data_IF_210229865356
#
_entry.id   IF_210229865356
#
_cell.length_a   1.000
_cell.length_b   1.000
_cell.length_c   1.000
_cell.angle_alpha   90.00
_cell.angle_beta   90.00
_cell.angle_gamma   90.00
#
_symmetry.space_group_name_H-M   'P 1'
#
loop_
_entity.id
_entity.type
_entity.pdbx_description
1 polymer ?
#
# COMPACT_ATOMS: atom_id res chain seq x y z
N UNK A 1 12.51 19.37 -13.63
CA UNK A 1 12.86 18.84 -12.89
C UNK A 1 13.60 19.89 -12.19
N UNK A 2 13.60 20.58 -10.75
CA UNK A 2 13.79 21.56 -10.06
C UNK A 2 15.30 20.81 -9.64
N UNK A 3 16.31 21.78 -9.77
CA UNK A 3 18.28 21.34 -9.09
C UNK A 3 17.81 20.58 -7.80
N UNK A 4 17.25 21.29 -6.78
CA UNK A 4 16.81 21.21 -5.45
C UNK A 4 16.05 19.65 -5.37
N UNK A 5 15.51 19.36 -6.11
CA UNK A 5 15.02 17.75 -6.28
C UNK A 5 15.91 16.84 -6.58
N UNK A 6 16.75 16.80 -7.48
CA UNK A 6 18.15 16.24 -7.73
C UNK A 6 19.37 16.16 -6.62
N UNK A 7 19.59 17.10 -5.53
CA UNK A 7 20.10 17.04 -4.91
C UNK A 7 19.88 16.52 -3.44
N UNK A 8 17.87 16.57 -3.33
CA UNK A 8 17.76 16.03 -2.28
C UNK A 8 17.52 14.55 -2.46
N UNK A 9 17.56 13.97 -4.07
CA UNK A 9 17.65 12.16 -4.49
C UNK A 9 19.26 12.24 -4.04
N UNK A 10 19.92 12.82 -4.37
CA UNK A 10 21.55 12.74 -4.34
C UNK A 10 21.73 12.46 -2.73
N UNK A 11 21.23 13.27 -2.08
CA UNK A 11 21.35 13.40 -0.50
C UNK A 11 20.92 12.33 0.45
N UNK A 12 19.74 11.77 -0.07
CA UNK A 12 19.25 10.43 -0.14
C UNK A 12 19.91 9.41 -0.89
N UNK A 13 20.30 9.15 -1.47
CA UNK A 13 21.36 8.55 -2.35
C UNK A 13 22.52 7.92 -1.43
N UNK A 14 23.85 8.99 -1.25
CA UNK A 14 24.48 9.11 -0.59
C UNK A 14 24.19 8.82 1.03
N UNK A 15 23.27 9.51 1.58
CA UNK A 15 22.86 8.45 3.36
C UNK A 15 22.48 7.23 3.09
N UNK A 16 21.79 6.35 2.20
CA UNK A 16 21.91 4.90 1.98
C UNK A 16 22.95 4.38 1.49
N UNK A 17 23.69 5.00 0.61
CA UNK A 17 25.30 4.47 0.33
C UNK A 17 26.21 4.51 1.77
N UNK A 18 26.23 5.38 2.84
CA UNK A 18 26.62 5.58 4.16
C UNK A 18 26.25 4.57 4.71
N UNK A 19 25.08 4.10 4.93
CA UNK A 19 24.26 3.35 5.58
C UNK A 19 24.23 2.09 5.83
N UNK A 20 24.06 1.45 7.18
CA UNK A 20 24.21 -0.19 6.96
C UNK A 20 23.71 -1.36 6.54
N UNK A 21 23.93 -2.31 5.81
CA UNK A 21 22.88 -3.57 6.00
C UNK A 21 21.79 -3.70 5.67
N UNK A 22 21.37 -2.85 7.40
CA UNK A 22 19.86 -2.87 7.83
C UNK A 22 18.81 -2.02 6.33
N UNK A 23 19.53 -1.21 5.83
CA UNK A 23 18.54 -0.04 4.59
C UNK A 23 18.53 -1.18 3.60
N UNK A 24 19.62 -1.63 3.27
CA UNK A 24 18.87 -2.62 1.66
C UNK A 24 18.50 -4.01 2.47
N UNK A 25 18.67 -4.59 3.52
CA UNK A 25 17.65 -5.57 4.14
C UNK A 25 16.18 -4.77 4.06
N UNK A 26 16.25 -3.78 4.16
CA UNK A 26 14.60 -3.30 4.30
C UNK A 26 13.90 -2.85 3.18
N UNK A 27 14.82 -2.41 2.06
CA UNK A 27 14.48 -2.68 0.09
C UNK A 27 13.97 -4.11 0.04
N UNK A 28 15.00 -5.16 0.47
CA UNK A 28 14.80 -6.33 0.02
C UNK A 28 13.55 -7.08 1.20
N UNK A 29 13.69 -6.48 1.86
CA UNK A 29 11.74 -6.77 2.70
C UNK A 29 11.06 -6.43 2.11
N UNK A 30 10.86 -4.89 1.48
CA UNK A 30 9.82 -4.43 0.80
C UNK A 30 9.35 -4.89 -0.39
N UNK A 31 11.20 -5.10 -1.50
CA UNK A 31 10.67 -5.80 -2.64
C UNK A 31 9.98 -7.10 -2.56
N UNK A 32 10.34 -8.10 -1.84
CA UNK A 32 9.76 -9.67 -1.64
C UNK A 32 8.15 -9.35 -1.21
N UNK A 33 7.83 -8.60 -0.14
CA UNK A 33 6.67 -8.28 0.66
C UNK A 33 6.00 -7.68 -1.12
N UNK A 34 6.23 -6.53 -1.26
CA UNK A 34 5.68 -6.07 -2.80
C UNK A 34 5.51 -7.17 -3.88
N UNK A 35 6.68 -8.00 -4.12
CA UNK A 35 5.86 -9.74 -5.00
C UNK A 35 5.33 -10.20 -4.86
N UNK A 36 5.38 -10.65 -3.53
CA UNK A 36 4.12 -11.86 -2.90
C UNK A 36 2.43 -10.78 -2.71
N UNK A 37 2.14 -10.18 -2.32
CA UNK A 37 1.56 -9.12 -2.21
C UNK A 37 1.03 -8.98 -3.60
N UNK A 38 2.14 -8.50 -4.67
CA UNK A 38 1.29 -8.50 -6.05
C UNK A 38 0.85 -10.00 -6.55
N UNK A 39 1.60 -11.36 -6.08
CA UNK A 39 1.67 -13.05 -6.81
C UNK A 39 -0.07 -13.12 -6.21
N UNK A 40 -0.06 -13.42 -4.69
CA UNK A 40 -0.84 -14.27 -3.69
C UNK A 40 -1.32 -12.95 -2.94
N UNK A 41 -1.59 -12.06 -3.03
CA UNK A 41 -1.95 -10.88 -1.65
C UNK A 41 -3.54 -11.48 -1.39
N UNK A 42 -4.55 -11.57 -1.93
CA UNK A 42 -5.63 -12.01 -1.88
C UNK A 42 -5.54 -13.61 -1.23
N UNK A 43 -4.40 -14.29 -1.01
CA UNK A 43 -4.53 -15.50 -0.55
C UNK A 43 -3.81 -15.22 1.43
N UNK A 44 -3.03 -14.44 1.21
CA UNK A 44 -2.24 -14.06 2.47
C UNK A 44 -2.63 -12.63 3.71
N UNK A 45 -3.81 -11.75 2.63
CA UNK A 45 -3.80 -11.16 4.09
C UNK A 45 -5.22 -11.38 4.96
N UNK A 46 -5.97 -12.17 4.25
CA UNK A 46 -7.40 -12.74 5.41
C UNK A 46 -6.38 -13.71 6.77
N UNK A 47 -5.88 -14.06 6.06
CA UNK A 47 -4.42 -14.96 7.30
C UNK A 47 -3.93 -14.32 8.63
N UNK A 48 -3.35 -13.12 7.57
CA UNK A 48 -2.20 -12.26 8.68
C UNK A 48 -3.80 -11.42 9.55
N UNK A 49 -4.49 -10.83 8.38
CA UNK A 49 -5.36 -9.99 9.54
C UNK A 49 -6.07 -11.25 10.68
N UNK A 50 -6.16 -11.67 10.77
CA UNK A 50 -6.47 -13.30 11.74
C UNK A 50 -6.14 -13.26 12.52
N UNK A 51 -4.27 -13.41 12.41
CA UNK A 51 -3.34 -13.77 12.98
C UNK A 51 -2.87 -12.26 13.86
N UNK A 52 -2.68 -11.40 13.37
CA UNK A 52 -2.82 -9.94 14.01
C UNK A 52 -4.13 -9.51 15.19
N UNK A 53 -5.24 -9.88 15.17
CA UNK A 53 -6.47 -9.91 15.18
C UNK A 53 -6.45 -10.66 16.70
N UNK A 54 -5.87 -11.96 16.68
CA UNK A 54 -5.64 -13.03 17.55
C UNK A 54 -4.21 -12.61 19.00
N UNK A 55 -3.35 -12.42 18.06
CA UNK A 55 -2.26 -11.52 18.69
C UNK A 55 -2.73 -10.22 19.73
N UNK A 56 -2.91 -9.49 19.11
CA UNK A 56 -3.95 -8.12 19.55
C UNK A 56 -4.82 -8.65 20.55
N UNK A 57 -6.01 -9.46 20.36
CA UNK A 57 -6.97 -9.57 20.97
C UNK A 57 -6.40 -10.19 22.09
N UNK A 58 -5.62 -11.92 22.29
CA UNK A 58 -5.15 -12.50 23.07
C UNK A 58 -4.21 -11.85 23.86
N UNK A 59 -3.16 -10.86 23.35
CA UNK A 59 -2.79 -9.77 24.32
C UNK A 59 -3.69 -9.36 25.40
N UNK A 60 -4.39 -8.27 24.38
CA UNK A 60 -5.88 -7.45 25.94
C UNK A 60 -6.59 -8.46 26.79
N UNK A 61 -7.21 -9.82 26.07
CA UNK A 61 -7.61 -10.76 27.00
C UNK A 61 -6.34 -11.06 28.00
N UNK A 62 -5.47 -11.57 28.30
CA UNK A 62 -4.46 -11.66 29.17
C UNK A 62 -4.22 -10.26 30.22
N UNK A 63 -4.31 -9.25 29.54
CA UNK A 63 -4.46 -7.91 30.60
C UNK A 63 -5.65 -7.68 31.01
N UNK A 64 -6.61 -7.90 30.39
CA UNK A 64 -7.94 -7.51 31.25
C UNK A 64 -8.09 -8.88 32.68
N UNK A 65 -8.31 -9.76 32.34
CA UNK A 65 -8.72 -10.89 33.41
C UNK A 65 -8.56 -10.83 34.63
N UNK A 66 -7.09 -10.99 34.79
CA UNK A 66 -6.51 -10.26 36.37
C UNK A 66 -7.09 -9.26 37.10
N UNK A 67 -7.70 -7.92 36.23
CA UNK A 67 -8.34 -6.97 36.60
C UNK A 67 -10.22 -6.98 36.97
N UNK A 68 -10.69 -8.35 36.54
CA UNK A 68 -11.83 -8.68 36.62
C UNK A 68 -11.75 -9.81 37.96
N UNK A 69 -10.27 -10.25 38.57
CA UNK A 69 -11.07 -11.02 39.23
C UNK A 69 -10.62 -12.89 39.63
N UNK A 70 -10.90 -13.07 37.80
CA UNK A 70 -11.14 -14.40 37.41
C UNK A 70 -9.91 -15.06 37.33
N UNK A 71 -9.54 -16.42 38.96
CA UNK A 71 -8.48 -17.40 38.76
C UNK A 71 -8.55 -18.35 37.83
N UNK A 72 -9.62 -19.18 37.63
CA UNK A 72 -9.48 -19.87 36.83
C UNK A 72 -11.12 -19.93 36.15
N UNK A 73 -11.30 -20.57 34.92
CA UNK A 73 -12.33 -20.98 33.87
C UNK A 73 -12.25 -22.24 33.84
N UNK A 74 -13.25 -23.00 33.67
CA UNK A 74 -13.38 -24.66 33.14
C UNK A 74 -11.79 -25.63 33.73
N UNK A 75 -11.42 -25.25 34.71
CA UNK A 75 -10.16 -25.40 35.28
C UNK A 75 -8.85 -25.15 34.52
N UNK A 76 -8.86 -24.32 33.58
CA UNK A 76 -7.62 -23.35 33.23
C UNK A 76 -7.98 -21.85 33.61
N UNK A 77 -6.02 -21.65 33.98
CA UNK A 77 -5.82 -20.80 34.54
C UNK A 77 -6.24 -18.99 34.00
N UNK A 78 -6.79 -18.73 34.85
CA UNK A 78 -7.69 -17.17 34.33
C UNK A 78 -7.19 -16.63 32.49
N UNK A 79 -5.83 -16.55 33.08
CA UNK A 79 -4.75 -15.94 32.37
C UNK A 79 -4.70 -16.55 30.92
N UNK A 80 -4.72 -17.99 30.95
CA UNK A 80 -4.53 -18.39 29.91
C UNK A 80 -5.87 -18.93 28.97
N UNK A 81 -7.22 -18.64 29.78
CA UNK A 81 -8.30 -18.87 29.20
C UNK A 81 -8.47 -17.46 28.50
N UNK A 82 -8.06 -16.13 29.25
CA UNK A 82 -8.61 -14.90 28.75
C UNK A 82 -7.59 -14.85 27.28
N UNK A 83 -6.35 -15.08 27.47
CA UNK A 83 -5.74 -15.13 26.30
C UNK A 83 -6.68 -15.87 25.04
N UNK A 84 -7.24 -17.27 25.09
CA UNK A 84 -7.78 -17.82 23.86
C UNK A 84 -9.34 -17.20 23.57
N UNK A 85 -9.74 -17.19 24.31
CA UNK A 85 -10.97 -16.23 24.31
C UNK A 85 -11.17 -14.39 23.58
N UNK A 86 -10.43 -13.83 24.15
CA UNK A 86 -9.36 -12.69 23.74
C UNK A 86 -9.36 -12.70 22.17
N UNK A 87 -8.23 -13.99 22.08
CA UNK A 87 -7.55 -14.49 20.75
C UNK A 87 -8.42 -14.10 19.81
N UNK A 88 -9.54 -15.37 20.15
CA UNK A 88 -10.61 -15.39 19.18
C UNK A 88 -11.15 -14.70 19.06
N UNK A 89 -12.30 -13.86 19.70
CA UNK A 89 -12.54 -12.64 19.52
C UNK A 89 -11.62 -11.49 19.14
N UNK A 90 -10.52 -11.42 19.19
CA UNK A 90 -10.07 -10.17 18.39
C UNK A 90 -9.22 -10.73 16.98
N UNK A 91 -9.43 -12.21 16.80
CA UNK A 91 -9.46 -12.36 15.19
C UNK A 91 -11.05 -12.27 14.08
N UNK A 92 -12.02 -12.83 15.13
CA UNK A 92 -13.42 -12.16 14.64
C UNK A 92 -13.53 -10.55 13.87
N UNK A 93 -13.21 -9.54 15.49
CA UNK A 93 -12.69 -7.97 15.14
C UNK A 93 -12.04 -8.08 13.87
N UNK A 94 -10.67 -8.86 13.91
CA UNK A 94 -9.76 -8.33 12.87
C UNK A 94 -10.53 -8.12 11.30
N UNK A 95 -11.36 -9.73 10.92
CA UNK A 95 -11.92 -10.42 10.17
C UNK A 95 -13.14 -8.71 9.62
N UNK A 96 -13.82 -8.47 10.68
CA UNK A 96 -14.63 -7.66 10.07
C UNK A 96 -13.71 -6.41 9.72
N UNK A 97 -13.13 -5.84 10.46
CA UNK A 97 -12.34 -4.60 10.24
C UNK A 97 -11.51 -4.87 9.01
N UNK A 98 -11.24 -6.13 8.50
CA UNK A 98 -10.89 -6.28 7.13
C UNK A 98 -11.22 -6.00 5.99
N UNK A 99 -12.85 -6.02 6.47
CA UNK A 99 -14.26 -5.79 5.30
C UNK A 99 -13.84 -4.19 5.04
N UNK A 100 -13.97 -3.57 6.40
CA UNK A 100 -13.94 -1.94 6.19
C UNK A 100 -12.90 -1.60 5.51
N UNK A 101 -11.55 -1.97 5.86
CA UNK A 101 -10.41 -1.67 5.37
C UNK A 101 -10.12 -1.94 3.78
N UNK A 102 -10.79 -3.35 3.41
CA UNK A 102 -10.47 -2.93 2.39
C UNK A 102 -11.37 -2.11 1.50
N UNK A 103 -12.62 -1.28 1.51
CA UNK A 103 -13.16 -0.73 1.06
C UNK A 103 -12.69 0.62 0.50
N UNK A 104 -12.07 0.98 2.10
CA UNK A 104 -11.21 2.02 2.51
C UNK A 104 -10.22 2.22 1.31
N UNK A 105 -9.26 1.27 1.03
CA UNK A 105 -8.40 0.97 0.27
C UNK A 105 -8.52 0.91 -1.14
N UNK A 106 -10.02 0.05 -1.39
CA UNK A 106 -10.35 0.66 -3.04
C UNK A 106 -10.72 1.89 -3.15
N UNK A 107 -11.31 2.78 -2.46
CA UNK A 107 -11.63 3.46 -2.63
C UNK A 107 -10.73 4.47 -3.01
N UNK A 108 -9.78 4.22 -2.51
CA UNK A 108 -8.26 5.16 -2.59
C UNK A 108 -7.44 4.90 -3.85
N UNK A 109 -7.32 3.64 -4.51
CA UNK A 109 -6.69 3.60 -5.40
C UNK A 109 -7.72 3.60 -6.45
N UNK A 110 -9.12 3.49 -6.64
CA UNK A 110 -10.19 4.11 -7.89
C UNK A 110 -10.53 4.92 -7.57
N UNK A 111 -10.08 5.70 -6.67
CA UNK A 111 -10.02 7.46 -6.70
C UNK A 111 -8.72 8.45 -7.32
N UNK A 112 -7.69 7.33 -6.95
CA UNK A 112 -6.15 7.70 -7.55
C UNK A 112 -6.51 7.49 -8.99
N UNK A 113 -6.92 6.29 -9.35
CA UNK A 113 -6.52 6.60 -10.74
C UNK A 113 -7.83 7.27 -11.59
N UNK A 114 -9.21 7.29 -11.05
CA UNK A 114 -9.75 8.39 -11.27
C UNK A 114 -9.01 9.70 -11.97
N UNK A 115 -9.06 10.51 -10.60
CA UNK A 115 -7.82 11.59 -10.79
C UNK A 115 -6.78 11.72 -11.66
N UNK A 116 -6.12 10.43 -11.68
CA UNK A 116 -4.54 10.07 -13.05
C UNK A 116 -5.42 10.28 -14.43
N UNK A 117 -6.73 9.85 -14.29
CA UNK A 117 -7.52 9.23 -15.79
C UNK A 117 -7.61 11.13 -16.31
N UNK A 118 -8.35 11.94 -15.05
CA UNK A 118 -8.55 13.01 -15.42
C UNK A 118 -7.25 14.01 -15.81
N UNK A 119 -6.26 13.51 -15.15
CA UNK A 119 -4.80 14.52 -15.51
C UNK A 119 -4.51 14.13 -16.91
N UNK A 120 -4.57 13.50 -17.47
CA UNK A 120 -4.22 12.87 -18.84
C UNK A 120 -5.15 13.29 -19.69
N UNK A 121 -6.65 13.56 -19.26
CA UNK A 121 -7.59 14.11 -20.15
C UNK A 121 -7.31 15.63 -20.36
N UNK A 122 -7.37 16.11 -19.17
CA UNK A 122 -7.00 17.65 -19.13
C UNK A 122 -5.84 18.08 -20.03
N UNK A 123 -4.63 16.87 -20.02
CA UNK A 123 -3.12 17.43 -21.07
C UNK A 123 -3.46 17.21 -22.50
N UNK A 124 -4.48 16.23 -22.42
CA UNK A 124 -4.85 15.88 -24.12
C UNK A 124 -5.79 16.92 -24.77
N UNK A 125 -6.36 17.53 -23.87
CA UNK A 125 -7.12 18.85 -24.11
C UNK A 125 -7.15 20.25 -24.49
N UNK A 126 -5.89 20.99 -23.53
CA UNK A 126 -5.53 21.72 -23.57
C UNK A 126 -5.62 23.05 -25.00
N UNK A 127 -5.63 23.82 -25.45
CA UNK A 127 -6.12 23.96 -27.08
C UNK A 127 -4.75 25.40 -26.92
N UNK A 128 -4.32 25.56 -27.93
CA UNK A 128 -3.02 26.11 -28.71
C UNK A 128 -2.96 27.15 -27.71
N UNK A 129 -1.41 27.90 -27.73
CA UNK A 129 -0.86 28.72 -26.84
C UNK A 129 -1.48 29.83 -27.03
N UNK A 130 -1.10 30.77 -25.85
CA UNK A 130 -1.49 32.37 -25.94
C UNK A 130 -0.34 32.95 -25.81
N UNK A 131 -0.62 33.80 -27.02
CA UNK A 131 0.53 34.89 -27.18
C UNK A 131 1.80 35.18 -25.87
N UNK A 132 2.85 35.53 -26.21
CA UNK A 132 3.85 35.55 -24.91
C UNK A 132 3.39 36.93 -24.61
N UNK A 133 3.21 36.84 -23.14
CA UNK A 133 3.08 38.29 -22.36
C UNK A 133 4.14 38.31 -21.54
N UNK A 134 5.27 39.12 -22.61
CA UNK A 134 7.01 39.52 -21.57
C UNK A 134 6.56 40.35 -20.27
N UNK A 135 6.65 39.90 -19.46
CA UNK A 135 7.03 40.55 -18.19
C UNK A 135 8.31 40.37 -18.00
N UNK A 136 9.78 41.22 -17.59
CA UNK A 136 10.48 40.76 -16.88
C UNK A 136 10.51 41.32 -15.08
N UNK A 137 11.03 40.67 -14.33
CA UNK A 137 11.25 40.40 -13.08
C UNK A 137 11.83 40.05 -12.39
N UNK A 138 13.03 40.62 -12.06
CA UNK A 138 14.38 40.59 -11.07
C UNK A 138 14.58 39.37 -9.85
N UNK A 139 15.18 38.80 -10.51
CA UNK A 139 16.15 37.71 -9.51
C UNK A 139 16.37 38.49 -8.06
N UNK A 140 16.23 38.35 -7.34
CA UNK A 140 17.05 38.32 -6.17
C UNK A 140 17.98 37.23 -5.73
N UNK A 141 19.05 37.59 -5.52
CA UNK A 141 19.85 36.74 -4.88
C UNK A 141 20.04 36.43 -3.69
N UNK A 142 19.82 35.61 -2.75
CA UNK A 142 20.03 35.52 -1.51
C UNK A 142 21.47 35.04 -1.18
N UNK A 143 22.38 35.29 -0.92
CA UNK A 143 23.95 34.60 -0.43
C UNK A 143 23.33 33.45 0.46
N UNK A 144 23.73 32.50 0.91
CA UNK A 144 24.09 31.53 2.02
C UNK A 144 25.13 31.96 2.69
N UNK A 145 25.04 32.57 4.20
CA UNK A 145 26.13 32.89 5.24
C UNK A 145 26.65 31.59 5.87
N UNK A 146 27.33 30.49 5.38
CA UNK A 146 27.70 29.01 6.04
C UNK A 146 29.01 29.84 7.64
N UNK A 147 28.47 30.34 9.18
CA UNK A 147 29.41 29.55 10.13
C UNK A 147 29.51 28.55 10.62
N UNK A 148 30.17 28.05 10.27
CA UNK A 148 30.90 26.46 10.98
C UNK A 148 31.31 26.64 11.95
N UNK A 149 31.07 26.70 13.49
CA UNK A 149 31.98 26.92 14.76
C UNK A 149 32.06 25.40 15.08
N UNK A 150 33.39 24.91 15.78
CA UNK A 150 33.40 23.49 16.39
C UNK A 150 32.64 23.09 17.56
N UNK A 151 31.65 22.40 17.84
CA UNK A 151 32.37 21.61 18.71
C UNK A 151 31.22 20.12 19.06
N UNK A 152 32.18 18.81 18.57
CA UNK A 152 31.19 17.89 17.77
C UNK A 152 31.34 16.38 18.18
N UNK A 153 31.34 16.42 20.39
CA UNK A 153 31.29 15.18 20.74
C UNK A 153 30.05 15.30 21.90
N UNK A 154 29.15 16.24 22.12
CA UNK A 154 28.21 16.02 23.45
C UNK A 154 26.91 15.82 22.41
N UNK A 155 26.96 15.90 21.06
CA UNK A 155 25.93 15.57 19.94
C UNK A 155 25.11 14.56 20.13
N UNK A 156 26.21 13.69 20.20
CA UNK A 156 25.82 12.37 19.47
C UNK A 156 24.62 11.11 21.17
N UNK A 157 24.77 11.85 21.98
CA UNK A 157 23.47 11.16 22.88
C UNK A 157 22.10 11.52 23.37
N UNK A 158 22.25 13.38 22.40
CA UNK A 158 21.38 13.97 22.49
C UNK A 158 20.35 13.87 21.30
N UNK A 159 21.18 13.48 19.85
CA UNK A 159 20.35 13.00 18.82
C UNK A 159 19.41 11.70 19.26
N UNK A 160 20.04 11.05 19.84
CA UNK A 160 18.94 9.70 19.67
C UNK A 160 17.85 9.68 20.64
N UNK A 161 17.96 10.55 21.32
CA UNK A 161 16.31 11.18 22.37
C UNK A 161 15.82 11.99 21.16
N UNK A 162 16.55 12.76 20.65
CA UNK A 162 15.89 13.93 19.89
C UNK A 162 15.46 12.91 18.24
N UNK A 163 16.05 12.21 17.78
CA UNK A 163 15.63 11.74 16.86
C UNK A 163 14.99 10.62 17.04
N UNK A 164 14.38 9.74 18.18
CA UNK A 164 13.16 9.17 18.82
C UNK A 164 11.87 9.79 18.64
N UNK A 165 11.78 11.38 19.19
CA UNK A 165 10.88 11.93 19.32
C UNK A 165 10.67 12.55 17.95
N UNK A 166 11.58 13.10 17.26
CA UNK A 166 11.40 13.69 15.88
C UNK A 166 11.24 12.57 14.76
N UNK A 167 11.27 10.81 15.22
CA UNK A 167 10.96 9.78 14.47
C UNK A 167 9.46 9.85 14.13
N UNK A 168 9.16 10.02 15.70
CA UNK A 168 7.17 9.51 15.97
C UNK A 168 6.55 11.08 15.30
N UNK A 169 7.51 12.36 15.50
CA UNK A 169 6.83 13.55 14.56
C UNK A 169 6.43 13.49 13.30
N UNK A 170 7.82 13.24 12.62
CA UNK A 170 7.73 12.59 11.13
C UNK A 170 7.10 12.26 10.76
N UNK A 171 6.30 11.33 10.62
CA UNK A 171 4.93 11.00 9.81
C UNK A 171 4.07 12.12 9.32
N UNK A 172 3.96 12.95 9.79
CA UNK A 172 2.99 14.10 10.46
C UNK A 172 3.61 14.87 8.73
N UNK A 173 4.69 15.14 9.08
CA UNK A 173 5.10 16.56 8.60
C UNK A 173 5.33 15.90 7.08
N UNK A 174 6.31 14.89 6.95
CA UNK A 174 6.16 13.98 5.63
C UNK A 174 5.33 13.95 4.89
N UNK A 175 3.62 13.93 5.49
CA UNK A 175 2.60 13.75 4.36
C UNK A 175 2.08 15.27 4.10
N UNK A 176 2.33 15.99 4.99
CA UNK A 176 2.03 18.05 5.37
C UNK A 176 2.76 18.38 4.05
N UNK A 177 4.16 18.09 3.56
CA UNK A 177 5.61 18.03 2.74
C UNK A 177 4.97 17.45 1.52
N UNK A 178 4.58 15.86 1.22
CA UNK A 178 3.76 15.96 0.15
C UNK A 178 2.87 16.84 -0.31
N UNK A 179 2.02 16.56 0.53
CA UNK A 179 1.17 17.44 0.25
C UNK A 179 0.70 19.02 -0.10
N UNK A 180 1.53 19.83 0.44
CA UNK A 180 1.88 20.98 0.26
C UNK A 180 3.04 20.90 -1.39
N UNK A 181 3.44 20.25 -1.61
CA UNK A 181 4.61 20.13 -2.86
C UNK A 181 3.67 19.64 -3.95
N UNK A 182 2.96 18.60 -3.78
CA UNK A 182 1.44 18.09 -5.01
C UNK A 182 0.32 19.36 -4.83
N UNK A 183 0.31 20.19 -4.04
CA UNK A 183 -0.72 20.99 -3.77
C UNK A 183 0.14 22.45 -4.88
N UNK A 184 1.71 22.39 -4.50
CA UNK A 184 1.89 23.87 -5.06
C UNK A 184 1.96 23.58 -6.73
N UNK A 185 2.62 22.32 -6.81
CA UNK A 185 2.74 22.47 -8.15
C UNK A 185 1.79 21.35 -9.49
N UNK A 186 1.00 20.74 -8.81
CA UNK A 186 -0.40 20.54 -9.73
C UNK A 186 -1.71 20.84 -9.13
N UNK A 187 -1.96 21.04 -8.06
CA UNK A 187 -3.29 21.98 -7.67
C UNK A 187 -3.13 23.23 -8.05
N UNK A 188 -2.47 23.97 -7.54
CA UNK A 188 -2.46 25.48 -7.50
C UNK A 188 -2.11 26.36 -9.33
N UNK A 189 -2.20 25.60 -10.20
CA UNK A 189 -1.65 25.96 -11.26
C UNK A 189 -2.60 25.99 -12.47
N UNK A 190 -3.89 25.25 -11.71
CA UNK A 190 -5.04 24.73 -12.39
C UNK A 190 -6.02 25.53 -12.50
N UNK A 191 -6.60 25.75 -13.60
CA UNK A 191 -7.63 26.60 -13.73
C UNK A 191 -9.09 25.82 -12.26
N UNK A 192 -10.72 27.06 -12.47
CA UNK A 192 -11.41 26.69 -11.84
C UNK A 192 -12.06 25.36 -11.97
N UNK A 193 -11.98 25.21 -13.71
CA UNK A 193 -12.81 23.96 -14.22
C UNK A 193 -12.26 23.02 -13.81
N UNK A 194 -10.51 22.79 -14.19
CA UNK A 194 -9.78 21.20 -14.36
C UNK A 194 -9.76 21.24 -12.73
N UNK A 195 -10.10 22.01 -11.64
CA UNK A 195 -9.99 21.63 -10.42
C UNK A 195 -11.58 21.26 -10.31
N UNK A 196 -11.82 21.38 -10.54
CA UNK A 196 -13.81 21.16 -10.06
C UNK A 196 -14.09 19.32 -10.88
N UNK A 197 -13.11 19.32 -12.14
CA UNK A 197 -13.02 17.90 -13.08
C UNK A 197 -12.43 17.00 -11.87
N UNK A 198 -10.74 17.22 -11.66
CA UNK A 198 -10.13 16.91 -10.91
C UNK A 198 -11.04 16.34 -9.65
N UNK A 199 -11.53 17.49 -8.93
CA UNK A 199 -11.91 16.96 -7.35
C UNK A 199 -13.34 15.96 -7.72
N UNK A 200 -14.19 16.39 -8.88
CA UNK A 200 -15.59 15.33 -8.98
C UNK A 200 -15.04 13.87 -9.30
N UNK A 201 -14.00 13.93 -10.16
CA UNK A 201 -13.81 12.66 -11.11
C UNK A 201 -12.98 11.87 -9.70
N UNK A 202 -12.38 12.13 -8.90
CA UNK A 202 -11.62 11.93 -7.32
C UNK A 202 -12.74 11.38 -6.39
N UNK A 203 -13.83 12.14 -6.30
CA UNK A 203 -15.19 11.78 -5.51
C UNK A 203 -15.66 10.14 -6.01
N UNK A 204 -15.97 10.66 -7.34
CA UNK A 204 -16.56 9.45 -8.00
C UNK A 204 -16.34 8.46 -7.85
N UNK A 205 -14.52 8.26 -7.87
CA UNK A 205 -13.83 6.87 -8.16
C UNK A 205 -13.66 6.51 -6.47
N UNK A 206 -14.00 8.02 -5.86
CA UNK A 206 -13.85 7.04 -4.52
C UNK A 206 -15.27 6.19 -4.05
N UNK A 207 -15.93 6.92 -4.53
CA UNK A 207 -17.45 6.50 -4.13
C UNK A 207 -17.37 4.99 -4.95
N UNK A 208 -16.78 4.73 -5.95
CA UNK A 208 -17.46 3.91 -6.60
C UNK A 208 -16.19 2.84 -6.08
N UNK A 209 -15.16 3.39 -6.38
CA UNK A 209 -14.40 1.79 -5.27
C UNK A 209 -14.85 1.58 -3.66
N UNK A 210 -15.51 2.27 -3.25
CA UNK A 210 -15.89 2.16 -2.08
C UNK A 210 -17.35 0.79 -2.35
N UNK A 211 -18.06 1.43 -3.50
CA UNK A 211 -19.30 0.46 -3.80
C UNK A 211 -18.27 -0.84 -4.43
N UNK A 212 -17.28 -1.09 -4.95
CA UNK A 212 -16.51 -1.86 -5.31
C UNK A 212 -16.43 -2.96 -4.03
N UNK A 213 -16.01 -2.40 -3.15
CA UNK A 213 -14.70 -2.65 -1.97
C UNK A 213 -16.23 -3.52 -1.03
N UNK A 214 -17.43 -2.90 -0.96
CA UNK A 214 -18.91 -3.52 -0.67
C UNK A 214 -19.40 -5.02 -1.08
N UNK A 215 -19.60 -4.66 -2.70
CA UNK A 215 -20.15 -5.40 -3.52
C UNK A 215 -19.59 -6.44 -3.74
N UNK A 216 -17.73 -6.38 -3.95
CA UNK A 216 -17.39 -7.79 -4.56
C UNK A 216 -15.54 -7.78 -3.95
N UNK A 217 -16.02 -8.03 -2.72
CA UNK A 217 -14.62 -7.65 -1.91
C UNK A 217 -13.52 -8.48 -2.08
N UNK A 218 -14.12 -9.59 -2.47
CA UNK A 218 -13.09 -10.88 -3.29
C UNK A 218 -12.08 -10.37 -4.02
N UNK A 219 -13.03 -9.52 -5.30
CA UNK A 219 -12.33 -8.90 -6.42
C UNK A 219 -11.16 -8.01 -6.02
N UNK A 220 -11.88 -7.05 -5.08
CA UNK A 220 -11.91 -5.71 -4.79
C UNK A 220 -10.11 -5.79 -3.97
N UNK A 221 -9.84 -7.44 -3.08
CA UNK A 221 -8.70 -7.25 -2.35
C UNK A 221 -7.41 -7.76 -3.48
N UNK A 222 -8.32 -8.12 -4.46
CA UNK A 222 -7.14 -8.50 -5.89
C UNK A 222 -6.51 -7.34 -6.32
N UNK A 223 -7.68 -6.30 -6.86
CA UNK A 223 -7.31 -4.74 -7.48
C UNK A 223 -6.34 -4.05 -6.42
N UNK A 224 -6.54 -4.58 -5.39
CA UNK A 224 -6.13 -3.34 -4.06
C UNK A 224 -4.08 -3.74 -3.64
N UNK A 225 -4.34 -5.18 -4.01
CA UNK A 225 -2.84 -6.18 -4.01
C UNK A 225 -2.37 -6.27 -5.32
N UNK A 226 -2.58 -6.10 -6.18
CA UNK A 226 -2.06 -6.39 -7.47
C UNK A 226 -1.54 -4.85 -7.72
N UNK A 227 -1.99 -3.49 -7.35
CA UNK A 227 -1.52 -1.74 -7.79
C UNK A 227 -0.46 -2.01 -6.44
N UNK A 228 -1.20 -1.51 -5.55
CA UNK A 228 0.09 -1.67 -4.18
C UNK A 228 0.71 -2.85 -4.09
N UNK A 229 1.18 -3.82 -4.63
CA UNK A 229 2.74 -4.65 -4.73
C UNK A 229 2.87 -4.05 -5.85
N UNK A 230 2.72 -3.51 -6.86
CA UNK A 230 3.19 -3.30 -8.20
C UNK A 230 4.15 -2.03 -7.51
N UNK A 231 3.07 -1.04 -6.63
CA UNK A 231 3.77 -0.06 -6.27
C UNK A 231 4.43 0.20 -5.35
N UNK A 232 4.71 -1.23 -4.61
CA UNK A 232 5.77 -1.73 -3.60
C UNK A 232 6.96 -1.98 -4.31
N UNK A 233 7.25 -2.81 -4.76
CA UNK A 233 8.22 -3.24 -5.76
C UNK A 233 8.89 -2.99 -6.72
N UNK A 234 8.15 -1.79 -7.54
CA UNK A 234 9.08 -1.60 -8.72
C UNK A 234 9.58 -0.40 -8.34
N UNK A 235 9.48 0.60 -7.14
CA UNK A 235 10.27 1.84 -6.57
C UNK A 235 11.48 0.48 -5.76
N UNK A 236 11.09 -0.31 -5.33
CA UNK A 236 11.82 -0.86 -4.30
C UNK A 236 13.58 -1.42 -5.48
N UNK A 237 13.12 -2.02 -6.84
CA UNK A 237 13.52 -2.56 -7.59
C UNK A 237 15.01 -1.33 -7.92
N UNK A 238 14.09 -0.04 -8.24
CA UNK A 238 14.72 1.33 -8.85
C UNK A 238 15.64 1.70 -7.57
N UNK A 239 15.44 1.90 -6.67
CA UNK A 239 16.34 2.12 -5.71
C UNK A 239 17.49 1.62 -5.29
N UNK A 240 17.35 -0.08 -5.30
CA UNK A 240 18.15 -0.95 -5.45
C UNK A 240 19.25 -1.17 -6.25
N UNK A 241 18.68 -0.94 -7.97
CA UNK A 241 19.39 -0.40 -8.53
C UNK A 241 20.38 0.88 -8.62
N UNK A 242 20.21 1.30 -8.29
CA UNK A 242 20.92 2.83 -7.86
C UNK A 242 21.88 2.44 -6.75
N UNK A 243 21.42 1.96 -5.23
CA UNK A 243 22.55 1.56 -4.39
C UNK A 243 23.33 0.69 -5.19
N UNK A 244 23.15 -0.78 -5.92
CA UNK A 244 24.03 -1.60 -6.23
C UNK A 244 24.75 -1.28 -7.56
N UNK A 245 24.89 -0.40 -8.12
CA UNK A 245 25.65 0.23 -9.88
C UNK A 245 25.23 -0.57 -10.47
N UNK A 246 24.04 -1.75 -10.98
CA UNK A 246 23.88 -2.25 -11.36
C UNK A 246 23.84 -2.09 -13.40
N UNK A 247 24.65 -2.67 -13.98
CA UNK A 247 24.48 -2.31 -15.22
C UNK A 247 23.14 -2.41 -16.19
N UNK A 248 22.37 -1.28 -16.61
CA UNK A 248 21.43 -1.24 -17.31
C UNK A 248 20.24 -0.02 -16.05
N UNK A 249 20.51 0.70 -15.21
CA UNK A 249 20.24 1.76 -14.50
C UNK A 249 19.44 2.65 -15.33
N UNK A 250 20.62 3.17 -16.77
CA UNK A 250 19.51 3.81 -17.73
C UNK A 250 18.78 3.86 -18.30
N UNK A 251 18.26 2.07 -18.60
CA UNK A 251 16.63 1.73 -18.68
C UNK A 251 15.70 2.41 -17.95
N UNK A 252 16.18 2.97 -16.36
CA UNK A 252 14.95 3.27 -15.59
C UNK A 252 15.21 4.51 -15.17
N UNK A 253 15.90 4.91 -15.90
CA UNK A 253 15.76 6.82 -16.16
C UNK A 253 14.84 7.12 -17.01
N UNK A 254 13.60 6.94 -16.67
CA UNK A 254 12.41 7.52 -17.84
C UNK A 254 11.29 8.36 -17.37
N UNK A 255 10.92 8.83 -17.94
CA UNK A 255 9.87 10.14 -17.75
C UNK A 255 9.00 9.48 -16.91
N UNK A 256 8.08 10.23 -16.02
CA UNK A 256 7.00 10.18 -14.95
C UNK A 256 6.07 9.57 -15.68
N UNK A 257 5.85 9.50 -16.96
CA UNK A 257 4.51 8.96 -17.59
C UNK A 257 4.46 7.31 -17.91
N UNK A 258 5.70 7.53 -18.50
CA UNK A 258 6.48 6.09 -18.59
C UNK A 258 6.27 4.88 -17.71
N UNK A 259 7.19 5.58 -16.56
CA UNK A 259 6.88 4.96 -15.11
C UNK A 259 4.92 4.60 -14.46
N UNK A 260 4.51 5.48 -14.98
CA UNK A 260 3.08 5.18 -14.03
C UNK A 260 2.42 4.31 -15.75
N UNK A 261 2.30 4.40 -16.67
CA UNK A 261 2.65 3.10 -18.10
C UNK A 261 3.08 1.52 -17.27
N UNK A 262 3.92 1.64 -16.63
CA UNK A 262 4.94 0.27 -16.55
C UNK A 262 4.19 -0.13 -15.50
N UNK A 263 4.10 0.87 -14.46
CA UNK A 263 3.23 0.45 -13.49
C UNK A 263 1.65 -0.13 -13.27
N UNK A 264 1.20 0.53 -13.63
CA UNK A 264 -0.14 0.13 -14.61
C UNK A 264 -0.27 -0.96 -15.85
N UNK A 265 0.29 -1.64 -16.32
CA UNK A 265 0.73 -2.51 -16.78
C UNK A 265 1.01 -3.98 -15.86
N UNK A 266 2.21 -3.69 -15.31
CA UNK A 266 2.73 -4.36 -14.09
C UNK A 266 1.22 -4.76 -13.05
N UNK A 267 0.48 -3.66 -12.77
CA UNK A 267 -0.55 -3.93 -11.91
C UNK A 267 -1.66 -4.75 -12.60
N UNK A 268 -2.11 -4.46 -13.78
CA UNK A 268 -3.31 -5.23 -14.80
C UNK A 268 -2.78 -6.78 -14.74
N UNK A 269 -1.60 -7.04 -15.10
CA UNK A 269 -0.90 -8.79 -14.85
C UNK A 269 -1.30 -9.17 -13.87
N UNK A 270 -0.59 -8.63 -12.87
CA UNK A 270 -1.07 -9.26 -11.33
C UNK A 270 -2.01 -9.19 -10.68
N UNK A 271 -3.31 -8.32 -11.42
CA UNK A 271 -4.93 -8.51 -11.30
C UNK A 271 -4.95 -9.82 -12.36
N UNK A 272 -4.75 -10.17 -13.19
CA UNK A 272 -5.03 -10.78 -14.03
C UNK A 272 -4.84 -12.36 -13.53
N UNK A 273 -3.36 -12.36 -13.13
CA UNK A 273 -2.54 -13.88 -12.09
C UNK A 273 -3.88 -14.20 -11.13
N UNK A 274 -3.74 -12.83 -10.64
CA UNK A 274 -4.98 -12.98 -9.04
C UNK A 274 -6.38 -13.39 -9.21
N UNK A 275 -7.02 -12.81 -10.41
CA UNK A 275 -8.04 -12.86 -11.07
C UNK A 275 -8.33 -14.51 -11.23
N UNK A 276 -7.28 -15.29 -12.15
CA UNK A 276 -7.31 -16.64 -12.83
C UNK A 276 -7.60 -17.81 -11.95
N UNK A 277 -6.86 -17.01 -10.75
CA UNK A 277 -7.13 -18.37 -9.59
C UNK A 277 -8.10 -17.96 -8.79
N UNK A 278 -9.08 -17.13 -9.15
CA UNK A 278 -10.62 -17.39 -8.73
C UNK A 278 -11.80 -18.21 -9.21
N UNK A 279 -11.03 -18.57 -10.58
CA UNK A 279 -11.98 -19.35 -11.30
C UNK A 279 -11.67 -21.05 -11.59
N UNK A 280 -10.21 -21.20 -11.42
CA UNK A 280 -10.49 -22.55 -11.08
C UNK A 280 -10.74 -23.32 -9.91
N UNK A 281 -11.23 -22.52 -8.73
CA UNK A 281 -11.70 -23.34 -7.42
C UNK A 281 -13.19 -23.04 -7.95
N UNK A 282 -13.93 -22.39 -8.95
CA UNK A 282 -15.06 -23.34 -8.94
C UNK A 282 -15.14 -24.60 -10.18
N UNK A 283 -14.46 -24.31 -10.85
CA UNK A 283 -14.53 -25.91 -11.59
C UNK A 283 -14.07 -27.57 -10.80
N UNK A 284 -13.23 -26.94 -9.97
CA UNK A 284 -12.76 -28.48 -8.76
C UNK A 284 -14.03 -28.85 -8.18
N UNK A 285 -14.80 -27.94 -7.31
CA UNK A 285 -15.49 -27.95 -6.51
C UNK A 285 -16.97 -28.76 -7.42
N UNK A 286 -17.39 -27.64 -8.25
CA UNK A 286 -18.46 -28.57 -9.70
C UNK A 286 -17.81 -29.98 -9.78
N UNK A 287 -16.85 -30.51 -10.06
CA UNK A 287 -16.50 -31.62 -10.98
C UNK A 287 -17.01 -32.80 -9.80
N UNK A 288 -16.26 -32.51 -8.29
CA UNK A 288 -16.32 -33.43 -7.15
C UNK A 288 -17.84 -33.28 -6.70
N UNK A 289 -18.96 -32.61 -7.11
CA UNK A 289 -20.37 -32.94 -6.97
C UNK A 289 -20.94 -33.85 -8.13
N UNK A 290 -20.80 -34.10 -9.13
CA UNK A 290 -20.99 -34.78 -10.33
C UNK A 290 -20.39 -35.45 -10.09
N UNK A 291 -19.59 -36.34 -9.45
CA UNK A 291 -18.81 -37.36 -9.49
C UNK A 291 -19.24 -38.44 -8.30
N UNK A 292 -19.66 -37.72 -7.32
CA UNK A 292 -20.44 -37.99 -5.69
C UNK A 292 -22.09 -38.47 -6.35
N UNK A 293 -22.56 -38.06 -7.22
CA UNK A 293 -23.68 -38.03 -7.33
C UNK A 293 -24.21 -39.42 -8.76
N UNK A 294 -22.99 -39.70 -9.04
CA UNK A 294 -23.13 -40.96 -9.54
C UNK A 294 -22.78 -42.20 -8.83
N UNK A 295 -22.26 -42.35 -7.65
CA UNK A 295 -21.93 -43.40 -7.05
C UNK A 295 -23.08 -44.03 -6.66
N UNK A 296 -24.28 -43.06 -5.98
CA UNK A 296 -25.28 -43.29 -5.01
C UNK A 296 -26.50 -44.38 -6.39
N UNK A 297 -26.19 -44.13 -7.57
CA UNK A 297 -27.27 -44.49 -8.58
C UNK A 297 -27.47 -46.23 -8.64
N UNK A 298 -26.26 -46.80 -8.85
CA UNK A 298 -26.01 -47.99 -8.82
C UNK A 298 -25.68 -49.09 -7.40
N UNK A 299 -26.58 -49.01 -6.91
CA UNK A 299 -26.53 -49.57 -5.58
C UNK A 299 -28.36 -49.90 -5.80
N UNK A 300 -29.34 -50.10 -6.39
CA UNK A 300 -30.41 -50.69 -5.83
C UNK A 300 -31.45 -51.74 -6.61
N UNK A 301 -30.29 -52.01 -7.76
CA UNK A 301 -30.88 -53.12 -8.63
C UNK A 301 -30.24 -54.52 -8.01
N UNK A 302 -30.37 -55.26 -6.92
CA UNK A 302 -29.94 -55.72 -6.16
C UNK A 302 -30.85 -56.65 -5.77
N UNK A 303 -32.10 -56.57 -5.44
CA UNK A 303 -33.02 -56.98 -4.68
C UNK A 303 -34.57 -57.14 -5.39
N UNK A 304 -34.75 -58.39 -6.32
CA UNK A 304 -35.68 -58.76 -6.08
C UNK A 304 -35.46 -60.70 -7.15
N UNK A 305 -34.70 -61.46 -6.49
CA UNK A 305 -34.60 -62.57 -6.89
C UNK A 305 -34.85 -64.06 -5.38
N UNK A 306 -36.24 -63.93 -4.98
CA UNK A 306 -36.15 -65.37 -4.24
C UNK A 306 -38.16 -65.50 -3.86
#
# INVERSE_FOLDING_TARGET
MNPDTLEQVNQIVAAIQEHPLWAHAGLITLLVAGVLLWVSGRRVLKPIFAVLGALAGGFLGHAIVPGMGIDSMFGISGNLAGAAVGGAMGALAAILIFRVAIGILSSLVVGGLAVLGASIFIQTTEPAPELPTTDPSESALVEPETSLDEDSSSWRDQINLENAQKAADEPGQFVGDIFRGFKAELWDPLDGGDKALLTASGLAGIVAGLALGVLAPKKTTALVTAFSGAGMWLPAIYFLSQTLELPGKAILERLPIEWLAIWLVVSMTGLFIQWQGLTDRKKSKRSKRDDDDKDDIDKDDDKDDD
#
